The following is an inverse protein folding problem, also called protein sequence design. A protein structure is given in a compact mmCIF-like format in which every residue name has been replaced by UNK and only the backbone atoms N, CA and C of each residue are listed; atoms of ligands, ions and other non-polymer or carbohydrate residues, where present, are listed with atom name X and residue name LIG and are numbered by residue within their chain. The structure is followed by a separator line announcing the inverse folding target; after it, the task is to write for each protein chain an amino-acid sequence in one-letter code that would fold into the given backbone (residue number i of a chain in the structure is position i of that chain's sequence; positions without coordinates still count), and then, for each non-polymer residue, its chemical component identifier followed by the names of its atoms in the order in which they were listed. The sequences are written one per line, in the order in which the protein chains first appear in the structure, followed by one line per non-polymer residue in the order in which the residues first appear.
data_IF_765343374375
#
_entry.id   IF_765343374375
#
_cell.length_a   1.000
_cell.length_b   1.000
_cell.length_c   1.000
_cell.angle_alpha   90.00
_cell.angle_beta   90.00
_cell.angle_gamma   90.00
#
_symmetry.space_group_name_H-M   'P 1'
#
loop_
_entity.id
_entity.type
_entity.pdbx_description
1 polymer ?
#
# COMPACT_ATOMS: atom_id res chain seq x y z
N UNK A 1 7.32 -16.77 -2.87
CA UNK A 1 5.99 -16.40 -3.66
C UNK A 1 5.70 -14.92 -3.93
N UNK A 2 5.47 -14.47 -5.45
CA UNK A 2 5.47 -13.99 -6.07
C UNK A 2 4.49 -12.54 -5.65
N UNK A 3 3.17 -12.86 -4.56
CA UNK A 3 2.84 -12.17 -4.40
C UNK A 3 2.69 -11.60 -3.10
N UNK A 4 3.77 -12.25 -2.30
CA UNK A 4 4.07 -11.21 -1.05
C UNK A 4 5.06 -10.13 -1.01
N UNK A 5 6.09 -10.64 -2.19
CA UNK A 5 6.80 -9.64 -2.56
C UNK A 5 6.11 -8.08 -3.29
N UNK A 6 5.20 -8.76 -3.77
CA UNK A 6 4.44 -7.61 -4.40
C UNK A 6 3.19 -6.57 -3.58
N UNK A 7 3.10 -7.36 -3.13
CA UNK A 7 2.20 -6.69 -1.34
C UNK A 7 3.17 -5.77 -1.48
N UNK A 8 4.14 -6.35 -0.78
CA UNK A 8 5.81 -5.30 -0.20
C UNK A 8 6.40 -4.15 -0.77
N UNK A 9 6.78 -4.35 -2.15
CA UNK A 9 6.95 -3.00 -2.91
C UNK A 9 6.28 -2.19 -3.39
N UNK A 10 4.63 -2.57 -3.07
CA UNK A 10 3.70 -1.17 -3.21
C UNK A 10 3.14 -0.43 -2.26
N UNK A 11 3.43 -1.06 -0.54
CA UNK A 11 3.51 -0.35 0.45
C UNK A 11 4.86 0.08 0.53
N UNK A 12 5.95 -0.18 -0.17
CA UNK A 12 6.78 0.63 0.17
C UNK A 12 6.75 1.77 -0.99
N UNK A 13 6.33 1.68 -1.83
CA UNK A 13 5.82 2.94 -2.91
C UNK A 13 5.07 3.54 -2.01
N UNK A 14 3.96 3.23 -1.47
CA UNK A 14 3.04 4.25 -0.75
C UNK A 14 3.94 4.82 0.51
N UNK A 15 4.88 4.13 1.07
CA UNK A 15 5.60 5.48 1.78
C UNK A 15 6.05 6.52 1.32
N UNK A 16 7.40 6.24 0.31
CA UNK A 16 7.83 6.62 -0.69
C UNK A 16 7.03 8.06 -1.05
N UNK A 17 5.89 7.99 -1.83
CA UNK A 17 4.92 9.01 -2.15
C UNK A 17 5.06 10.34 -0.76
N UNK A 18 5.04 10.14 0.41
CA UNK A 18 4.77 10.76 1.54
C UNK A 18 5.92 11.39 1.94
N UNK A 19 6.99 10.77 1.80
CA UNK A 19 8.65 11.04 2.23
C UNK A 19 9.40 12.21 1.34
N UNK A 20 8.30 12.99 -0.14
CA UNK A 20 9.01 13.18 -0.85
C UNK A 20 8.26 15.24 -0.31
N UNK A 21 7.81 15.21 0.05
CA UNK A 21 6.97 16.69 0.23
C UNK A 21 6.58 16.97 1.39
N UNK A 22 6.97 16.84 2.66
CA UNK A 22 6.89 17.46 3.75
C UNK A 22 6.22 19.02 4.09
N UNK A 23 5.16 19.36 3.29
CA UNK A 23 4.38 20.37 3.21
C UNK A 23 3.08 19.98 2.20
N UNK A 24 2.03 18.92 2.96
CA UNK A 24 1.02 18.50 2.45
C UNK A 24 -0.09 18.03 4.14
N UNK A 25 0.27 18.71 5.21
CA UNK A 25 -0.38 18.22 6.49
C UNK A 25 -1.59 19.85 6.80
N UNK A 26 -2.49 19.48 5.64
CA UNK A 26 -3.48 19.85 5.98
C UNK A 26 -4.79 19.37 6.07
N UNK A 27 -5.28 19.52 6.91
CA UNK A 27 -6.58 18.56 7.79
C UNK A 27 -7.54 18.47 6.42
N UNK A 28 -8.07 17.06 6.42
CA UNK A 28 -8.98 16.35 5.84
C UNK A 28 -8.54 15.79 4.24
N UNK A 29 -8.51 14.81 4.25
CA UNK A 29 -8.73 13.34 4.67
C UNK A 29 -8.43 12.09 4.07
N UNK A 30 -7.76 11.86 2.99
CA UNK A 30 -7.43 11.30 2.32
C UNK A 30 -6.02 11.53 1.09
N UNK A 31 -4.68 10.47 1.63
CA UNK A 31 -3.79 10.62 0.57
C UNK A 31 -4.12 10.06 -0.72
N UNK A 32 -4.32 11.47 -1.89
CA UNK A 32 -4.27 10.19 -3.69
C UNK A 32 -2.83 10.09 -3.95
N UNK A 33 -2.43 8.83 -4.45
CA UNK A 33 -1.52 8.16 -4.78
C UNK A 33 -1.30 7.33 -6.00
N UNK A 34 -0.84 7.84 -6.88
CA UNK A 34 -0.66 6.82 -8.26
C UNK A 34 -0.81 5.31 -7.94
N UNK A 35 -1.20 4.93 -8.31
CA UNK A 35 -1.53 3.55 -8.45
C UNK A 35 -2.21 2.58 -9.50
N UNK A 36 -1.77 2.24 -10.42
CA UNK A 36 -2.38 1.23 -11.19
C UNK A 36 -2.96 -0.52 -10.67
N UNK A 37 -3.87 -0.35 -10.65
CA UNK A 37 -4.45 -1.29 -10.27
C UNK A 37 -4.03 -2.92 -11.28
N UNK A 38 -3.53 -3.06 -11.03
CA UNK A 38 -3.41 -4.50 -12.16
C UNK A 38 -4.61 -5.84 -11.43
N UNK A 39 -5.60 -5.80 -12.46
CA UNK A 39 -7.06 -5.96 -12.46
C UNK A 39 -6.48 -7.66 -12.22
N UNK A 40 -5.78 -8.15 -12.50
CA UNK A 40 -4.87 -9.74 -12.24
C UNK A 40 -4.30 -10.26 -10.57
N UNK A 41 -4.08 -8.90 -10.05
CA UNK A 41 -3.55 -8.61 -8.72
C UNK A 41 -4.66 -8.82 -7.53
N UNK A 42 -5.72 -8.80 -8.14
CA UNK A 42 -6.90 -9.33 -6.88
C UNK A 42 -6.82 -9.33 -5.62
N UNK A 43 -6.07 -10.36 -5.51
CA UNK A 43 -5.13 -10.38 -4.42
C UNK A 43 -4.46 -9.22 -3.29
N UNK A 44 -3.98 -8.82 -4.37
CA UNK A 44 -2.99 -7.79 -3.47
C UNK A 44 -3.71 -6.43 -3.18
N UNK A 45 -4.77 -6.08 -4.15
CA UNK A 45 -5.82 -5.18 -4.26
C UNK A 45 -6.69 -5.27 -3.02
N UNK A 46 -7.18 -6.62 -2.65
CA UNK A 46 -8.46 -7.16 -1.51
C UNK A 46 -6.96 -6.32 -0.48
N UNK A 47 -6.13 -7.09 -0.41
CA UNK A 47 -5.16 -7.03 0.74
C UNK A 47 -4.93 -4.96 1.52
N UNK A 48 -4.71 -4.19 0.49
CA UNK A 48 -4.88 -2.68 0.17
C UNK A 48 -5.94 -2.42 0.84
N UNK A 49 -7.33 -2.60 0.19
CA UNK A 49 -8.78 -2.14 0.34
C UNK A 49 -8.78 -2.61 2.49
N UNK A 50 -8.81 -3.86 2.57
CA UNK A 50 -8.82 -4.41 4.03
C UNK A 50 -8.13 -3.22 4.87
N UNK A 51 -7.17 -2.94 4.59
CA UNK A 51 -6.57 -1.81 5.20
C UNK A 51 -6.16 -0.32 5.00
N UNK A 52 -7.83 -0.52 4.38
CA UNK A 52 -8.57 1.51 4.02
C UNK A 52 -7.88 2.48 2.86
N UNK A 53 -7.35 1.79 2.16
CA UNK A 53 -6.92 1.40 0.41
C UNK A 53 -8.29 1.74 -0.57
N UNK A 54 -8.43 3.28 -0.75
CA UNK A 54 -9.60 2.70 -1.70
C UNK A 54 -8.89 3.05 -3.10
N UNK A 55 -8.70 2.12 -4.33
CA UNK A 55 -8.17 1.90 -5.53
C UNK A 55 -9.47 2.49 -6.45
N UNK A 56 -8.92 3.76 -7.36
CA UNK A 56 -9.86 4.30 -7.84
C UNK A 56 -9.41 3.25 -9.44
N UNK A 57 -10.79 4.08 -10.46
CA UNK A 57 -10.42 3.37 -11.63
C UNK A 57 -9.47 4.52 -12.62
N UNK A 58 -9.35 5.60 -11.84
CA UNK A 58 -8.34 6.75 -12.34
C UNK A 58 -7.00 6.26 -12.46
N UNK A 59 -6.45 5.43 -11.89
CA UNK A 59 -5.17 5.10 -11.88
C UNK A 59 -4.40 5.53 -10.57
N UNK A 60 -5.22 6.18 -9.44
CA UNK A 60 -4.79 6.23 -8.31
C UNK A 60 -6.19 5.40 -7.23
N UNK A 61 -4.95 5.74 -5.99
CA UNK A 61 -6.06 4.97 -4.75
C UNK A 61 -5.64 6.67 -3.72
N UNK A 62 -7.08 6.13 -3.01
CA UNK A 62 -6.98 7.37 -2.09
C UNK A 62 -6.85 6.36 -0.45
N UNK A 63 -5.93 7.16 0.27
CA UNK A 63 -5.53 6.69 1.96
C UNK A 63 -6.20 7.83 3.10
N UNK A 64 -7.18 7.21 3.83
CA UNK A 64 -7.32 8.20 5.12
C UNK A 64 -5.66 7.86 5.87
N UNK A 65 -6.06 8.50 7.34
CA UNK A 65 -5.10 8.23 7.91
C UNK A 65 -5.00 6.83 8.81
N UNK A 66 -6.21 6.32 9.26
CA UNK A 66 -6.64 5.41 9.56
C UNK A 66 -5.76 3.80 8.38
N UNK A 67 -6.20 4.18 7.14
CA UNK A 67 -5.18 3.10 6.10
C UNK A 67 -4.15 3.51 6.47
N UNK A 68 -3.34 4.88 6.30
CA UNK A 68 -2.20 4.30 6.67
C UNK A 68 -1.26 4.12 7.79
N UNK A 69 -1.77 4.26 8.87
CA UNK A 69 -1.20 3.11 10.30
C UNK A 69 -1.59 2.29 9.84
N UNK A 70 -2.55 0.91 9.34
CA UNK A 70 -2.98 0.01 9.23
C UNK A 70 -1.82 -0.52 7.95
N UNK A 71 -1.16 0.30 7.15
CA UNK A 71 0.12 -0.09 5.88
C UNK A 71 1.42 -0.44 7.04
N UNK A 72 1.20 1.19 7.90
CA UNK A 72 2.57 1.02 8.58
C UNK A 72 2.92 0.25 9.32
N UNK A 73 1.82 -0.80 9.89
CA UNK A 73 1.77 -2.06 10.61
C UNK A 73 2.12 -3.26 9.88
N UNK A 74 1.01 -3.42 8.22
CA UNK A 74 1.18 -3.97 7.92
C UNK A 74 2.62 -4.28 6.96
N UNK A 75 3.52 -3.31 6.37
CA UNK A 75 4.91 -3.59 6.12
C UNK A 75 5.80 -4.48 7.04
N UNK A 76 5.76 -4.25 8.19
CA UNK A 76 6.96 -5.01 8.84
C UNK A 76 6.05 -6.35 9.01
N UNK A 77 5.12 -6.98 8.74
CA UNK A 77 4.41 -8.19 8.91
C UNK A 77 5.00 -8.64 7.36
N UNK A 78 5.14 -8.03 6.02
CA UNK A 78 4.98 -8.49 5.09
C UNK A 78 6.66 -8.89 5.00
N UNK A 79 7.73 -8.01 5.64
CA UNK A 79 9.43 -8.37 5.34
C UNK A 79 9.43 -9.87 5.83
N UNK A 80 9.10 -10.33 6.88
CA UNK A 80 9.55 -11.78 7.83
C UNK A 80 8.85 -12.70 6.93
N UNK A 81 7.45 -12.71 5.53
CA UNK A 81 6.85 -13.28 4.97
C UNK A 81 7.48 -13.13 3.54
N UNK A 82 8.31 -12.84 3.48
CA UNK A 82 8.57 -12.37 2.18
C UNK A 82 9.68 -13.44 2.35
N UNK A 83 10.69 -13.05 3.24
CA UNK A 83 11.93 -14.34 3.63
C UNK A 83 11.78 -15.23 3.82
N UNK A 84 10.63 -15.58 4.48
CA UNK A 84 9.73 -17.11 4.77
C UNK A 84 9.99 -17.45 3.34
N UNK A 85 8.84 -16.99 2.95
CA UNK A 85 8.29 -17.02 1.12
C UNK A 85 9.58 -17.60 0.48
N UNK A 86 10.93 -16.96 0.44
CA UNK A 86 11.87 -17.43 -0.48
C UNK A 86 12.95 -18.64 0.42
N UNK A 87 12.39 -18.70 1.53
CA UNK A 87 13.32 -20.40 1.99
C UNK A 87 13.27 -21.60 1.86
N UNK A 88 13.06 -21.66 0.02
CA UNK A 88 13.45 -22.81 -0.43
C UNK A 88 14.40 -23.46 -0.95
#
# INVERSE_FOLDING_TARGET
METVRRQRTLVEQFFSCIGGGTEGRSGGDDVLLPFSANKEEETTNAVLETNGVRIQEDGFALCNQKGFTALEALYPCLYPLDLLSNSQ
#
